data_IF_472956906169
#
_entry.id   IF_472956906169
#
_cell.length_a   1.000
_cell.length_b   1.000
_cell.length_c   1.000
_cell.angle_alpha   90.00
_cell.angle_beta   90.00
_cell.angle_gamma   90.00
#
_symmetry.space_group_name_H-M   'P 1'
#
loop_
_entity.id
_entity.type
_entity.pdbx_description
1 polymer ?
#
# COMPACT_ATOMS: atom_id res chain seq x y z
N UNK A 1 -26.16 -10.61 -6.34
CA UNK A 1 -24.65 -9.98 -6.37
C UNK A 1 -25.04 -9.09 -7.32
N UNK A 2 -24.74 -7.61 -6.79
CA UNK A 2 -24.81 -6.80 -7.70
C UNK A 2 -23.69 -6.29 -8.96
N UNK A 3 -23.68 -6.62 -9.94
CA UNK A 3 -22.87 -6.51 -10.91
C UNK A 3 -22.05 -5.13 -11.16
N UNK A 4 -21.16 -4.86 -10.44
CA UNK A 4 -20.11 -3.79 -10.72
C UNK A 4 -20.57 -2.74 -11.93
N UNK A 5 -20.74 -1.78 -11.33
CA UNK A 5 -20.76 -0.91 -12.44
C UNK A 5 -19.82 -0.59 -13.06
N UNK A 6 -19.66 -0.43 -14.46
CA UNK A 6 -18.33 -0.07 -15.29
C UNK A 6 -16.98 0.95 -14.68
N UNK A 7 -17.85 2.06 -13.95
CA UNK A 7 -16.77 2.91 -12.97
C UNK A 7 -16.36 2.10 -12.21
N UNK A 8 -16.55 1.22 -11.24
CA UNK A 8 -16.14 0.74 -9.87
C UNK A 8 -15.59 -0.22 -10.56
N UNK A 9 -15.63 -1.45 -11.25
CA UNK A 9 -14.75 -1.87 -12.59
C UNK A 9 -13.18 -1.43 -12.90
N UNK A 10 -13.74 -0.06 -13.34
CA UNK A 10 -12.07 0.94 -13.88
C UNK A 10 -11.37 1.24 -12.46
N UNK A 11 -11.98 2.01 -11.35
CA UNK A 11 -11.68 2.36 -9.74
C UNK A 11 -10.71 1.03 -9.41
N UNK A 12 -11.42 -0.03 -9.48
CA UNK A 12 -10.78 -1.45 -9.58
C UNK A 12 -9.49 -1.71 -10.14
N UNK A 13 -9.75 -1.34 -11.23
CA UNK A 13 -8.26 -1.88 -12.02
C UNK A 13 -7.41 -1.08 -12.00
N UNK A 14 -7.61 0.36 -11.66
CA UNK A 14 -6.42 1.74 -11.44
C UNK A 14 -6.01 1.04 -9.97
N UNK A 15 -6.87 0.99 -8.99
CA UNK A 15 -5.96 0.34 -7.77
C UNK A 15 -5.16 -0.67 -7.76
N UNK A 16 -5.46 -2.03 -8.52
CA UNK A 16 -4.43 -2.73 -9.24
C UNK A 16 -3.44 -2.88 -9.57
N UNK A 17 -3.51 -1.76 -10.96
CA UNK A 17 -2.51 -1.03 -11.55
C UNK A 17 -1.39 -0.16 -10.73
N UNK A 18 -1.65 0.45 -9.81
CA UNK A 18 -1.01 1.38 -9.01
C UNK A 18 -0.04 0.99 -7.65
N UNK A 19 -0.78 0.17 -7.29
CA UNK A 19 -0.37 -0.50 -6.42
C UNK A 19 0.32 -1.84 -5.85
N UNK A 20 -0.10 -2.54 -7.06
CA UNK A 20 0.32 -4.19 -7.54
C UNK A 20 0.76 -3.87 -8.35
N UNK A 21 2.38 -5.14 -8.47
CA UNK A 21 3.19 -5.05 -9.44
C UNK A 21 2.25 -6.18 -10.80
N UNK A 22 1.04 -6.17 -10.52
CA UNK A 22 0.20 -6.78 -11.37
C UNK A 22 0.12 -6.27 -13.08
N UNK A 23 0.56 -7.82 -14.15
CA UNK A 23 0.14 -7.16 -15.18
C UNK A 23 -1.43 -6.96 -16.19
N UNK A 24 -1.11 -6.48 -17.05
CA UNK A 24 -2.69 -5.83 -17.39
C UNK A 24 -3.54 -6.96 -17.78
N UNK A 25 -3.11 -7.90 -17.84
CA UNK A 25 -3.99 -9.53 -17.90
C UNK A 25 -4.31 -10.23 -16.76
N UNK A 26 -3.53 -9.97 -15.63
CA UNK A 26 -3.67 -10.23 -14.51
C UNK A 26 -4.97 -9.42 -13.71
N UNK A 27 -4.99 -7.93 -13.92
CA UNK A 27 -6.04 -7.00 -13.72
C UNK A 27 -7.32 -7.39 -14.25
N UNK A 28 -7.15 -7.33 -15.56
CA UNK A 28 -8.38 -8.09 -16.50
C UNK A 28 -9.17 -9.07 -15.68
N UNK A 29 -8.80 -10.10 -15.42
CA UNK A 29 -8.78 -11.74 -15.29
C UNK A 29 -9.84 -10.71 -13.46
N UNK A 30 -9.09 -10.44 -12.81
CA UNK A 30 -9.67 -9.68 -11.60
C UNK A 30 -10.78 -9.32 -11.48
N UNK A 31 -10.91 -7.71 -12.47
CA UNK A 31 -12.11 -7.04 -12.68
C UNK A 31 -13.04 -7.53 -13.70
N UNK A 32 -13.02 -8.54 -13.96
CA UNK A 32 -13.93 -9.02 -15.28
C UNK A 32 -14.29 -8.52 -16.31
N UNK A 33 -13.02 -7.86 -17.01
CA UNK A 33 -13.42 -7.21 -18.30
C UNK A 33 -12.12 -7.41 -19.35
N UNK A 34 -12.01 -7.10 -20.26
CA UNK A 34 -10.67 -7.45 -21.02
C UNK A 34 -9.78 -6.76 -21.02
N UNK A 35 -8.53 -7.31 -21.21
CA UNK A 35 -7.34 -6.46 -21.12
C UNK A 35 -7.13 -5.32 -22.06
N UNK A 36 -8.06 -5.42 -23.22
CA UNK A 36 -7.87 -4.14 -24.35
C UNK A 36 -8.56 -2.80 -23.07
N UNK A 37 -9.65 -2.69 -22.45
CA UNK A 37 -10.43 -2.50 -21.77
C UNK A 37 -9.27 -1.60 -21.00
N UNK A 38 -8.62 -2.55 -19.93
CA UNK A 38 -7.45 -1.98 -19.10
C UNK A 38 -6.04 -0.88 -19.68
N UNK A 39 -5.87 -1.70 -20.97
CA UNK A 39 -4.85 -0.69 -21.17
C UNK A 39 -5.70 0.40 -22.18
N UNK A 40 -6.98 0.31 -22.21
CA UNK A 40 -7.44 2.16 -23.25
C UNK A 40 -7.53 2.59 -21.71
N UNK A 41 -8.31 2.22 -20.43
CA UNK A 41 -7.33 3.42 -18.75
C UNK A 41 -6.65 3.71 -18.70
N UNK A 42 -5.99 2.85 -18.56
CA UNK A 42 -4.44 3.16 -18.59
C UNK A 42 -4.05 4.46 -19.18
N UNK A 43 -4.14 4.69 -20.82
CA UNK A 43 -3.79 5.18 -21.37
C UNK A 43 -4.43 6.47 -21.48
N UNK A 44 -6.14 6.65 -21.21
CA UNK A 44 -6.27 8.02 -20.92
C UNK A 44 -6.35 8.11 -19.63
N UNK A 45 -6.36 7.60 -19.09
CA UNK A 45 -5.82 8.50 -17.90
C UNK A 45 -4.69 8.80 -17.31
N UNK A 46 -3.57 8.42 -18.23
CA UNK A 46 -1.96 8.63 -17.48
C UNK A 46 -1.45 7.52 -16.68
N UNK A 47 -1.96 6.54 -16.11
CA UNK A 47 -1.83 5.47 -15.07
C UNK A 47 -0.37 5.36 -14.93
N UNK A 48 0.80 5.37 -16.00
CA UNK A 48 1.81 5.00 -15.80
C UNK A 48 2.56 6.42 -15.13
N UNK A 49 2.17 7.45 -15.22
CA UNK A 49 2.74 8.92 -15.17
C UNK A 49 2.16 8.89 -13.42
N UNK A 50 1.37 8.37 -13.42
CA UNK A 50 0.60 8.03 -11.58
C UNK A 50 1.33 7.43 -10.77
N UNK A 51 2.35 6.24 -11.39
CA UNK A 51 2.66 4.74 -10.72
C UNK A 51 4.26 5.89 -10.19
N UNK A 52 4.61 6.57 -11.67
CA UNK A 52 6.12 7.54 -11.15
C UNK A 52 5.66 8.09 -9.84
N UNK A 53 4.68 8.73 -9.76
CA UNK A 53 4.00 9.82 -9.09
C UNK A 53 3.89 9.30 -7.42
N UNK A 54 2.78 8.26 -7.84
CA UNK A 54 2.64 7.46 -6.19
C UNK A 54 4.30 6.38 -5.76
N UNK A 55 5.06 6.72 -6.53
CA UNK A 55 6.61 6.33 -5.99
C UNK A 55 7.04 7.58 -5.32
N UNK A 56 6.18 8.49 -4.53
CA UNK A 56 7.28 8.87 -2.98
C UNK A 56 6.39 7.96 -2.10
N UNK A 57 6.78 6.62 -2.33
CA UNK A 57 6.07 5.74 -1.29
C UNK A 57 6.21 5.87 -0.50
N UNK A 58 5.29 4.90 0.40
CA UNK A 58 5.25 5.36 1.82
C UNK A 58 6.11 4.94 2.79
N UNK A 59 7.64 4.16 2.22
CA UNK A 59 8.82 3.98 2.31
C UNK A 59 9.59 5.39 2.87
N UNK A 60 9.29 6.08 1.31
CA UNK A 60 9.78 7.56 1.37
C UNK A 60 9.33 8.78 2.46
N UNK A 61 8.35 8.15 2.62
CA UNK A 61 7.73 9.30 3.72
C UNK A 61 7.95 8.67 5.11
N UNK A 62 8.05 7.39 5.39
CA UNK A 62 8.76 7.08 6.79
C UNK A 62 10.37 7.73 6.90
N UNK A 63 10.51 7.40 5.65
CA UNK A 63 12.56 7.81 5.72
C UNK A 63 12.29 9.24 5.60
N UNK A 64 11.17 9.96 5.66
CA UNK A 64 11.13 11.60 5.66
C UNK A 64 11.16 12.02 6.57
N UNK A 65 10.13 10.93 7.40
CA UNK A 65 9.64 11.67 9.24
C UNK A 65 11.21 11.07 9.82
N UNK A 66 11.49 10.20 9.75
CA UNK A 66 12.75 9.24 10.29
C UNK A 66 13.62 10.52 10.53
N UNK A 67 14.11 11.42 9.22
CA UNK A 67 15.23 12.41 8.56
C UNK A 67 14.81 13.37 9.26
N UNK A 68 13.31 13.94 9.65
CA UNK A 68 13.40 14.82 10.69
C UNK A 68 13.23 15.31 12.06
N UNK A 69 12.96 13.39 12.67
CA UNK A 69 13.03 13.12 13.73
C UNK A 69 15.03 12.92 13.92
N UNK A 70 15.54 13.09 12.98
CA UNK A 70 17.20 12.55 13.08
C UNK A 70 17.37 14.23 13.35
N UNK A 71 17.38 15.57 12.55
CA UNK A 71 17.73 16.59 12.84
C UNK A 71 17.15 17.28 13.73
N UNK A 72 16.22 16.78 14.00
CA UNK A 72 15.37 17.43 16.18
C UNK A 72 16.19 16.83 16.74
N UNK A 73 16.74 15.62 16.67
CA UNK A 73 17.36 15.21 17.81
C UNK A 73 19.33 15.31 17.65
N UNK A 74 19.64 15.82 16.41
CA UNK A 74 20.82 16.47 16.54
C UNK A 74 21.20 17.88 16.89
N UNK A 75 19.62 18.87 16.85
CA UNK A 75 19.61 19.89 17.51
C UNK A 75 19.43 19.85 19.10
N UNK A 76 18.82 19.16 19.49
CA UNK A 76 19.19 19.30 20.75
C UNK A 76 20.28 18.51 21.57
N UNK A 77 21.24 17.98 20.81
CA UNK A 77 22.38 16.93 21.20
C UNK A 77 23.53 18.01 21.40
N UNK A 78 23.18 19.01 19.82
CA UNK A 78 24.17 20.25 19.60
C UNK A 78 24.05 21.10 20.76
N UNK A 79 22.83 21.38 22.10
CA UNK A 79 23.28 21.86 23.31
C UNK A 79 24.21 21.76 23.86
N UNK A 80 24.67 22.92 24.85
CA UNK A 80 25.54 22.65 25.96
C UNK A 80 25.24 21.67 26.97
N UNK A 81 26.37 21.22 27.59
CA UNK A 81 25.66 19.77 28.36
C UNK A 81 25.08 20.65 29.89
N UNK A 82 24.24 19.64 30.17
CA UNK A 82 23.14 20.28 31.01
C UNK A 82 21.81 20.33 30.45
N UNK A 83 21.97 20.76 28.96
CA UNK A 83 20.91 20.72 28.21
C UNK A 83 20.18 20.01 27.19
N UNK A 84 20.55 19.00 26.95
CA UNK A 84 20.90 18.32 26.08
C UNK A 84 19.08 17.52 26.49
N UNK A 85 18.27 17.84 26.23
CA UNK A 85 16.83 17.58 26.32
C UNK A 85 15.66 17.84 25.77
N UNK A 86 15.04 17.67 25.12
CA UNK A 86 13.93 18.09 24.24
C UNK A 86 12.86 19.07 24.97
N UNK A 87 12.81 20.33 24.57
CA UNK A 87 11.49 21.13 25.29
C UNK A 87 10.72 20.96 25.24
N UNK A 88 9.35 21.31 25.99
CA UNK A 88 8.03 20.79 25.56
C UNK A 88 7.37 21.04 24.08
N UNK A 89 7.93 21.72 23.13
CA UNK A 89 7.91 22.27 21.67
C UNK A 89 7.95 20.46 21.23
N UNK A 90 9.51 20.23 21.57
CA UNK A 90 10.16 19.20 20.74
C UNK A 90 9.57 17.75 20.90
N UNK A 91 9.69 18.09 22.03
CA UNK A 91 8.76 16.62 22.69
C UNK A 91 7.55 16.42 21.95
N UNK A 92 6.51 17.32 21.97
CA UNK A 92 5.33 17.35 21.60
C UNK A 92 5.64 17.03 19.74
N UNK A 93 6.99 17.80 19.18
CA UNK A 93 6.93 17.45 17.65
C UNK A 93 7.42 15.98 17.48
N UNK A 94 8.29 15.55 18.29
CA UNK A 94 8.76 13.91 18.25
C UNK A 94 7.38 13.18 18.48
N UNK A 95 6.80 13.12 19.41
CA UNK A 95 5.41 12.12 20.53
C UNK A 95 4.40 12.13 18.49
N UNK A 96 4.45 13.69 18.12
CA UNK A 96 3.49 13.50 16.68
C UNK A 96 4.40 12.87 15.91
N UNK A 97 5.79 12.99 15.26
CA UNK A 97 6.32 12.17 14.33
C UNK A 97 6.33 10.74 14.74
N UNK A 98 6.45 10.54 15.48
CA UNK A 98 6.48 8.68 16.23
C UNK A 98 5.10 8.37 15.76
N UNK A 99 4.21 9.14 16.55
CA UNK A 99 3.03 8.32 16.32
C UNK A 99 2.95 8.38 14.57
N UNK A 100 3.13 9.41 13.80
CA UNK A 100 2.64 9.63 12.39
C UNK A 100 3.51 7.98 11.88
N UNK A 101 5.12 7.98 12.52
CA UNK A 101 5.68 6.87 11.72
C UNK A 101 5.37 5.26 11.78
N UNK A 102 4.91 5.23 13.43
CA UNK A 102 3.92 4.33 13.43
C UNK A 102 2.86 4.09 12.87
N UNK A 103 1.85 4.93 12.57
CA UNK A 103 0.41 4.83 11.77
C UNK A 103 1.14 4.48 10.66
N UNK A 104 1.81 5.15 9.68
CA UNK A 104 2.66 4.52 8.44
C UNK A 104 2.73 3.58 8.59
N UNK A 105 3.29 2.61 9.61
CA UNK A 105 3.84 1.46 9.56
C UNK A 105 3.22 0.16 10.15
N UNK A 106 2.28 0.87 10.81
CA UNK A 106 1.15 -0.51 11.07
C UNK A 106 -0.20 -0.28 10.24
N UNK A 107 -0.49 0.67 9.34
CA UNK A 107 -1.32 0.78 8.10
C UNK A 107 -1.27 -0.39 7.53
N UNK A 108 -1.22 -1.61 8.00
CA UNK A 108 -1.34 -2.61 6.71
C UNK A 108 -1.94 -2.54 5.41
N UNK A 109 -2.05 -2.46 4.68
CA UNK A 109 -2.60 -1.69 3.67
C UNK A 109 -3.63 -3.38 3.16
N UNK A 110 -4.50 -3.05 2.55
CA UNK A 110 -5.37 -3.57 2.14
C UNK A 110 -4.40 -4.41 0.73
N UNK A 111 -3.40 -4.27 0.46
CA UNK A 111 -2.09 -4.36 -0.49
C UNK A 111 -1.31 -5.44 0.09
N UNK A 112 -0.89 -4.98 1.49
CA UNK A 112 0.06 -5.90 2.15
C UNK A 112 -0.37 -7.19 2.53
N UNK A 113 -2.50 -7.03 2.80
CA UNK A 113 -3.08 -8.38 3.01
C UNK A 113 -2.63 -9.33 1.34
N UNK A 114 -3.30 -8.46 0.50
CA UNK A 114 -3.59 -8.86 -0.42
C UNK A 114 -1.76 -9.40 -1.15
N UNK A 115 -0.91 -9.06 -0.79
CA UNK A 115 0.68 -9.63 -0.83
C UNK A 115 0.65 -10.74 -0.11
N UNK A 116 0.44 -10.70 1.06
CA UNK A 116 0.50 -11.68 1.98
C UNK A 116 -0.34 -13.11 1.34
N UNK A 117 -1.57 -12.73 1.37
CA UNK A 117 -2.69 -13.90 0.58
C UNK A 117 -1.69 -14.56 -0.28
N UNK A 118 -1.48 -13.87 -1.56
CA UNK A 118 -1.34 -14.09 -2.82
C UNK A 118 0.43 -14.81 -2.93
N UNK A 119 1.34 -14.96 -1.59
CA UNK A 119 2.42 -15.59 -1.55
C UNK A 119 2.30 -17.45 -1.18
N UNK A 120 1.08 -17.06 0.45
CA UNK A 120 0.43 -17.92 0.89
C UNK A 120 -0.52 -18.90 -0.13
N UNK A 121 -1.11 -18.23 -1.15
CA UNK A 121 -2.15 -19.58 -1.71
C UNK A 121 -0.77 -20.02 -2.65
N UNK A 122 -0.13 -19.52 -3.19
CA UNK A 122 1.35 -19.89 -3.75
C UNK A 122 1.52 -21.13 -3.28
N UNK A 123 1.98 -21.26 -2.16
CA UNK A 123 2.85 -22.25 -1.30
C UNK A 123 2.27 -23.22 -0.89
N UNK A 124 0.45 -22.91 -1.16
CA UNK A 124 -0.33 -24.26 -0.99
C UNK A 124 -0.69 -24.57 -2.42
N UNK A 125 -0.14 -24.10 -3.36
CA UNK A 125 -0.79 -24.42 -4.65
C UNK A 125 -0.30 -25.90 -5.13
N UNK A 126 1.24 -25.81 -4.62
CA UNK A 126 2.21 -27.37 -5.05
C UNK A 126 1.47 -28.75 -4.33
N UNK A 127 1.13 -28.06 -2.91
CA UNK A 127 0.70 -28.92 -2.04
C UNK A 127 -0.50 -30.08 -2.23
N UNK A 128 -1.44 -28.88 -2.58
CA UNK A 128 -2.82 -29.52 -2.96
C UNK A 128 -3.34 -28.14 -3.51
N UNK A 129 -3.23 -28.84 -4.88
CA UNK A 129 -4.43 -27.20 -6.01
C UNK A 129 -5.89 -26.93 -5.55
N UNK A 130 -6.45 -28.07 -5.06
CA UNK A 130 -7.87 -27.85 -4.91
C UNK A 130 -8.06 -26.93 -3.33
N UNK A 131 -7.47 -27.49 -2.36
CA UNK A 131 -7.28 -26.54 -1.14
C UNK A 131 -6.44 -25.29 -1.71
N UNK A 132 -6.17 -24.91 -2.29
CA UNK A 132 -5.06 -23.47 -3.32
C UNK A 132 -6.46 -22.49 -3.53
N UNK A 133 -7.48 -23.57 -4.36
CA UNK A 133 -8.93 -22.86 -5.39
C UNK A 133 -9.75 -21.91 -3.76
N UNK A 134 -9.98 -23.12 -3.10
CA UNK A 134 -10.93 -22.55 -1.78
C UNK A 134 -10.01 -21.97 -1.18
N UNK A 135 -8.98 -21.27 -1.05
CA UNK A 135 -8.42 -20.68 0.32
C UNK A 135 -8.20 -19.21 -1.09
N UNK A 136 -7.98 -19.53 -2.32
CA UNK A 136 -8.32 -18.40 -2.77
C UNK A 136 -10.02 -17.87 -2.84
N UNK A 137 -10.84 -17.96 -3.08
CA UNK A 137 -11.82 -17.75 -2.99
C UNK A 137 -12.23 -17.36 -1.82
N UNK A 138 -11.94 -17.99 -0.18
CA UNK A 138 -12.18 -17.16 0.87
C UNK A 138 -11.51 -16.15 1.42
N UNK A 139 -10.41 -15.97 0.50
CA UNK A 139 -9.29 -14.71 0.72
C UNK A 139 -9.57 -13.69 -0.34
N UNK A 140 -10.16 -13.85 -1.49
CA UNK A 140 -11.10 -13.07 -2.34
C UNK A 140 -12.52 -12.21 -1.39
N UNK A 141 -13.09 -12.90 -0.58
CA UNK A 141 -14.36 -12.67 0.27
C UNK A 141 -14.22 -12.03 1.25
N UNK A 142 -12.78 -12.03 1.67
CA UNK A 142 -12.11 -11.34 3.53
C UNK A 142 -11.69 -10.09 2.80
N UNK A 143 -10.71 -10.34 1.67
CA UNK A 143 -10.33 -8.80 0.81
C UNK A 143 -11.54 -8.08 0.54
N UNK A 144 -12.57 -8.35 0.02
CA UNK A 144 -13.89 -7.44 -0.10
C UNK A 144 -14.73 -6.93 1.07
N UNK A 145 -14.52 -7.95 2.21
CA UNK A 145 -15.01 -6.80 3.26
C UNK A 145 -14.54 -6.14 4.05
N UNK A 146 -12.93 -5.84 3.57
CA UNK A 146 -11.93 -4.79 4.31
C UNK A 146 -12.14 -3.50 3.02
N UNK A 147 -12.69 -3.37 2.85
CA UNK A 147 -12.95 -2.34 1.41
C UNK A 147 -14.14 -1.74 1.77
#
# INVERSE_FOLDING_TARGET
MAELTAQQKKDYARMLYLKDNLTQQEIAEKVGVSRQSVIRWMKAEKWEEMKVGVTLSREQQISNLHRQVMELNNVILSRPEGERYATAPEADTLGKLAAAIKKMETDVGIADLVSVGIRFIEWIRPIDLDKAKEVTILWDKFIKDQL
#
